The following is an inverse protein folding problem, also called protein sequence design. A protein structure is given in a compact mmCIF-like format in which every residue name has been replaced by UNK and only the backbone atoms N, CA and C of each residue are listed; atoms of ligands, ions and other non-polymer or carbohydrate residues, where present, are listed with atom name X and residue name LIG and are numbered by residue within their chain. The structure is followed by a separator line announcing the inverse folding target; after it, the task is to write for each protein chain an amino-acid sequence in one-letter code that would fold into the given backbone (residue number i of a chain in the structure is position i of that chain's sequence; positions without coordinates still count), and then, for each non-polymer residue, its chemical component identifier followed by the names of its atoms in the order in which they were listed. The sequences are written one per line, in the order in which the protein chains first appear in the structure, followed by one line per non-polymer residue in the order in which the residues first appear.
data_IF_968686285858
#
_entry.id   IF_968686285858
#
_cell.length_a   1.000
_cell.length_b   1.000
_cell.length_c   1.000
_cell.angle_alpha   90.00
_cell.angle_beta   90.00
_cell.angle_gamma   90.00
#
_symmetry.space_group_name_H-M   'P 1'
#
loop_
_entity.id
_entity.type
_entity.pdbx_description
1 polymer ?
#
# COMPACT_ATOMS: atom_id res chain seq x y z
N UNK A 1 1.78 -17.52 0.07
CA UNK A 1 0.37 -17.33 -0.45
C UNK A 1 -0.32 -16.27 0.06
N UNK A 2 -1.47 -15.35 -0.76
CA UNK A 2 -2.18 -14.35 -0.06
C UNK A 2 -3.47 -15.17 -0.46
N UNK A 3 -4.47 -15.06 0.52
CA UNK A 3 -5.67 -16.13 0.35
C UNK A 3 -6.41 -14.60 -0.81
N UNK A 4 -7.22 -15.44 -1.71
CA UNK A 4 -8.00 -14.42 -1.78
C UNK A 4 -9.19 -13.64 -1.39
N UNK A 5 -9.60 -13.71 -0.37
CA UNK A 5 -10.17 -13.14 0.71
C UNK A 5 -9.46 -12.46 1.28
N UNK A 6 -8.15 -12.04 1.52
CA UNK A 6 -7.38 -11.26 2.16
C UNK A 6 -6.98 -10.37 0.91
N UNK A 7 -7.10 -10.80 -0.10
CA UNK A 7 -6.76 -9.93 -1.16
C UNK A 7 -7.69 -8.99 -1.65
N UNK A 8 -8.88 -9.42 -1.19
CA UNK A 8 -10.48 -8.88 -1.84
C UNK A 8 -10.51 -7.91 -1.08
N UNK A 9 -10.20 -7.88 0.54
CA UNK A 9 -10.25 -7.74 1.75
C UNK A 9 -9.68 -5.99 1.50
N UNK A 10 -8.29 -6.07 1.44
CA UNK A 10 -7.18 -4.73 1.01
C UNK A 10 -7.72 -4.12 -0.01
N UNK A 11 -7.86 -4.98 -1.00
CA UNK A 11 -8.83 -3.65 -2.12
C UNK A 11 -9.89 -3.30 -1.97
N UNK A 12 -11.01 -3.69 -0.98
CA UNK A 12 -11.82 -3.07 -0.37
C UNK A 12 -12.01 -2.22 0.20
N UNK A 13 -10.96 -1.95 1.10
CA UNK A 13 -10.46 -1.03 2.05
C UNK A 13 -9.70 0.01 1.36
N UNK A 14 -8.71 -0.34 0.26
CA UNK A 14 -8.18 0.93 0.38
C UNK A 14 -8.81 1.77 -1.11
N UNK A 15 -10.05 0.85 -1.61
CA UNK A 15 -11.13 1.39 -2.72
C UNK A 15 -12.02 2.47 -1.39
N UNK A 16 -11.94 1.92 -0.74
CA UNK A 16 -13.20 2.58 0.24
C UNK A 16 -11.67 4.10 0.73
N UNK A 17 -11.22 3.76 0.85
CA UNK A 17 -10.37 5.27 1.48
C UNK A 17 -9.40 5.88 0.39
N UNK A 18 -9.03 5.59 -0.42
CA UNK A 18 -8.85 5.77 -1.92
C UNK A 18 -9.56 5.85 -3.12
N UNK A 19 -10.15 5.79 -2.83
CA UNK A 19 -11.25 5.80 -4.45
C UNK A 19 -11.46 6.89 -4.64
N UNK A 20 -12.01 8.17 -4.23
CA UNK A 20 -11.99 9.51 -4.41
C UNK A 20 -10.44 10.04 -4.39
N UNK A 21 -9.64 9.41 -4.48
CA UNK A 21 -8.26 10.22 -4.69
C UNK A 21 -7.64 9.91 -5.91
N UNK A 22 -8.38 9.26 -6.18
CA UNK A 22 -7.63 8.70 -7.74
C UNK A 22 -7.23 7.14 -7.91
N UNK A 23 -7.19 6.21 -6.93
CA UNK A 23 -6.99 5.02 -6.68
C UNK A 23 -7.55 4.32 -8.40
N UNK A 24 -6.30 4.05 -8.73
CA UNK A 24 -6.35 3.11 -10.41
C UNK A 24 -5.91 1.66 -9.70
N UNK A 25 -5.05 0.93 -9.20
CA UNK A 25 -4.80 -0.35 -8.97
C UNK A 25 -4.00 -0.67 -7.70
N UNK A 26 -3.76 -1.75 -7.21
CA UNK A 26 -3.34 -2.50 -5.98
C UNK A 26 -2.70 -3.47 -6.22
N UNK A 27 -1.79 -3.89 -5.60
CA UNK A 27 -0.71 -4.86 -5.80
C UNK A 27 0.13 -5.29 -4.45
N UNK A 28 -0.63 -6.55 -4.13
CA UNK A 28 -0.26 -7.22 -2.78
C UNK A 28 0.93 -8.20 -3.29
N UNK A 29 1.72 -8.26 -2.15
CA UNK A 29 2.67 -8.98 -2.59
C UNK A 29 2.90 -9.45 -1.01
N UNK A 30 3.48 -11.24 -0.66
CA UNK A 30 4.21 -11.16 0.18
C UNK A 30 5.40 -11.25 0.55
N UNK A 31 6.34 -11.05 1.35
CA UNK A 31 7.60 -11.33 2.04
C UNK A 31 8.07 -11.21 3.12
N UNK A 32 9.59 -10.88 3.09
CA UNK A 32 9.81 -10.84 4.37
C UNK A 32 10.38 -9.33 4.54
N UNK A 33 10.33 -8.82 5.68
CA UNK A 33 10.54 -7.11 6.18
C UNK A 33 12.06 -7.89 6.11
N UNK A 34 12.76 -6.48 6.77
CA UNK A 34 13.85 -5.74 6.76
C UNK A 34 14.52 -6.55 8.51
N UNK A 35 13.29 -6.60 8.83
CA UNK A 35 13.48 -7.68 10.40
C UNK A 35 13.37 -9.08 9.91
N UNK A 36 13.18 -9.34 8.91
CA UNK A 36 12.90 -10.80 8.70
C UNK A 36 11.71 -11.68 8.82
N UNK A 37 10.69 -10.96 9.24
CA UNK A 37 9.61 -11.55 9.60
C UNK A 37 8.31 -11.04 8.91
N UNK A 38 7.68 -12.10 8.37
CA UNK A 38 6.50 -12.45 6.89
C UNK A 38 5.64 -10.68 7.06
N UNK A 39 5.65 -10.49 6.16
CA UNK A 39 4.94 -9.17 5.64
C UNK A 39 4.09 -9.30 4.40
N UNK A 40 3.04 -7.87 4.61
CA UNK A 40 2.56 -7.80 3.26
C UNK A 40 2.74 -6.72 2.75
N UNK A 41 3.40 -6.65 1.05
CA UNK A 41 3.73 -5.59 0.76
C UNK A 41 2.64 -4.98 -0.52
N UNK A 42 1.76 -3.85 0.16
CA UNK A 42 0.89 -3.44 -0.56
C UNK A 42 1.19 -2.37 -1.11
N UNK A 43 0.91 -1.78 -2.31
CA UNK A 43 1.06 -0.79 -3.17
C UNK A 43 0.03 -0.35 -3.97
N UNK A 44 -0.27 0.66 -3.17
CA UNK A 44 -1.55 1.25 -4.13
C UNK A 44 -1.44 2.23 -5.33
N UNK A 45 -1.36 2.11 -6.38
CA UNK A 45 -1.22 2.94 -7.56
C UNK A 45 -2.14 3.97 -7.54
N UNK A 46 -1.84 5.36 -7.55
CA UNK A 46 -2.99 6.27 -8.08
C UNK A 46 -2.32 6.63 -9.62
N UNK A 47 -3.33 6.87 -10.36
CA UNK A 47 -3.83 7.28 -11.40
C UNK A 47 -3.04 9.02 -12.18
N UNK A 48 -2.40 9.15 -12.66
CA UNK A 48 -1.52 10.33 -13.53
C UNK A 48 -2.56 11.65 -13.14
N UNK A 49 -1.51 12.64 -12.36
CA UNK A 49 -2.70 13.38 -12.16
C UNK A 49 -3.21 13.69 -11.08
N UNK A 50 -3.23 12.31 -10.14
CA UNK A 50 -3.94 12.71 -8.96
C UNK A 50 -3.18 13.34 -7.96
N UNK A 51 -3.85 14.57 -6.94
CA UNK A 51 -2.84 15.14 -6.00
C UNK A 51 -2.17 14.12 -4.80
N UNK A 52 -1.16 14.62 -4.27
CA UNK A 52 -0.60 14.35 -3.24
C UNK A 52 -1.61 13.52 -2.35
N UNK A 53 -1.33 12.34 -1.26
CA UNK A 53 -1.76 12.10 -0.22
C UNK A 53 -1.12 12.65 1.00
N UNK A 54 -1.56 13.19 1.71
CA UNK A 54 -1.40 13.68 3.11
C UNK A 54 -0.80 12.89 3.75
N UNK A 55 0.28 12.78 4.22
CA UNK A 55 0.58 12.03 5.52
C UNK A 55 -0.50 11.33 6.83
N UNK A 56 -1.35 12.46 7.17
CA UNK A 56 -2.42 11.82 7.81
C UNK A 56 -3.27 11.14 7.50
N UNK A 57 -3.79 10.59 5.93
CA UNK A 57 -4.31 10.15 5.83
C UNK A 57 -3.97 9.19 5.47
N UNK A 58 -2.46 8.86 4.67
CA UNK A 58 -2.11 7.69 4.56
C UNK A 58 -1.65 6.85 5.71
N UNK A 59 -2.01 7.41 6.85
CA UNK A 59 -1.94 6.98 8.41
C UNK A 59 -3.15 6.37 8.12
N UNK A 60 -3.96 7.01 7.93
CA UNK A 60 -5.45 6.75 8.91
C UNK A 60 -5.49 5.52 7.99
N UNK A 61 -5.04 5.31 6.24
CA UNK A 61 -5.91 4.25 5.43
C UNK A 61 -4.67 3.00 6.06
N UNK A 62 -3.55 3.36 6.40
CA UNK A 62 -2.92 1.92 6.79
C UNK A 62 -3.32 1.05 8.42
N UNK A 63 -3.72 2.62 9.17
CA UNK A 63 -4.58 1.62 10.67
C UNK A 63 -6.30 1.00 9.88
N UNK A 64 -6.49 2.05 9.23
CA UNK A 64 -7.65 0.47 8.64
C UNK A 64 -7.44 -0.37 8.00
N UNK A 65 -6.48 -0.80 7.12
CA UNK A 65 -5.82 -1.58 6.27
C UNK A 65 -5.91 -2.76 7.49
N UNK A 66 -4.82 -2.15 8.40
CA UNK A 66 -4.21 -3.24 9.39
C UNK A 66 -5.46 -4.02 10.44
N UNK A 67 -6.01 -3.01 10.67
CA UNK A 67 -7.35 -3.14 11.63
C UNK A 67 -7.96 -4.57 11.18
N UNK A 68 -8.75 -4.22 9.57
CA UNK A 68 -9.16 -4.87 8.98
C UNK A 68 -8.81 -6.24 8.61
N UNK A 69 -8.11 -6.06 8.07
CA UNK A 69 -6.52 -7.80 8.11
C UNK A 69 -6.55 -8.39 9.40
N UNK A 70 -6.27 -7.88 10.62
CA UNK A 70 -6.06 -8.57 11.84
C UNK A 70 -7.29 -9.39 12.01
N UNK A 71 -8.67 -8.54 11.95
CA UNK A 71 -9.86 -9.07 12.17
C UNK A 71 -10.22 -10.09 11.15
N UNK A 72 -9.23 -10.39 10.22
CA UNK A 72 -9.75 -11.34 9.47
C UNK A 72 -8.78 -12.48 9.23
N UNK A 73 -7.92 -12.58 10.68
CA UNK A 73 -7.82 -14.00 10.95
C UNK A 73 -6.17 -13.50 9.97
N UNK A 74 -5.47 -11.92 9.76
CA UNK A 74 -4.42 -12.06 8.73
C UNK A 74 -3.39 -11.14 9.81
N UNK A 75 -2.20 -11.98 10.50
CA UNK A 75 -1.38 -11.33 11.69
C UNK A 75 -0.09 -10.83 10.92
N UNK A 76 0.39 -10.80 9.50
CA UNK A 76 1.22 -10.59 8.81
C UNK A 76 1.33 -8.79 8.75
N UNK A 77 2.32 -8.07 8.94
CA UNK A 77 2.29 -6.49 9.04
C UNK A 77 2.27 -6.05 7.69
N UNK A 78 0.90 -5.09 7.67
CA UNK A 78 0.53 -4.77 6.06
C UNK A 78 1.61 -2.95 6.25
N UNK A 79 2.73 -3.45 4.91
CA UNK A 79 3.79 -2.23 4.82
C UNK A 79 3.13 -1.52 3.41
N UNK A 80 2.07 -0.39 3.50
CA UNK A 80 1.31 0.36 2.55
C UNK A 80 1.87 1.37 2.00
N UNK A 81 2.10 1.01 0.61
CA UNK A 81 2.65 1.95 -0.09
C UNK A 81 2.48 2.68 -1.22
N UNK A 82 1.74 4.33 -1.40
CA UNK A 82 1.05 5.16 -2.39
C UNK A 82 1.72 5.42 -2.97
N UNK A 83 1.53 5.19 -4.68
CA UNK A 83 2.36 5.46 -5.39
C UNK A 83 1.42 6.32 -6.30
N UNK A 84 2.23 7.21 -7.02
CA UNK A 84 1.79 7.92 -7.54
C UNK A 84 2.79 8.26 -9.35
N UNK A 85 2.18 7.86 -10.48
CA UNK A 85 3.06 7.50 -11.47
C UNK A 85 3.84 9.03 -12.02
N UNK A 86 3.71 10.19 -11.56
CA UNK A 86 4.48 11.53 -11.35
C UNK A 86 5.50 11.37 -10.49
N UNK A 87 5.35 10.56 -8.97
CA UNK A 87 6.81 10.56 -8.67
C UNK A 87 7.67 9.22 -8.88
N UNK A 88 7.23 8.20 -10.30
CA UNK A 88 8.27 7.56 -10.10
C UNK A 88 9.63 7.97 -10.56
N UNK A 89 10.68 7.45 -10.47
CA UNK A 89 12.37 8.12 -10.62
C UNK A 89 12.35 7.15 -11.81
N UNK A 90 13.21 8.02 -12.33
CA UNK A 90 13.72 7.13 -13.72
C UNK A 90 14.48 6.11 -13.40
N UNK A 91 14.32 5.49 -14.44
CA UNK A 91 15.14 4.52 -14.01
C UNK A 91 16.62 4.23 -14.13
N UNK A 92 16.96 3.36 -12.75
CA UNK A 92 19.15 3.70 -13.08
C UNK A 92 19.09 5.01 -12.47
N UNK A 93 18.31 6.29 -12.13
CA UNK A 93 18.41 7.30 -10.87
C UNK A 93 18.89 6.47 -9.81
N UNK A 94 20.09 7.41 -8.97
CA UNK A 94 20.24 7.08 -7.81
C UNK A 94 19.25 7.17 -6.54
N UNK A 95 18.81 6.25 -5.44
CA UNK A 95 18.10 7.17 -4.61
C UNK A 95 18.86 8.08 -3.57
N UNK A 96 17.55 8.79 -3.03
CA UNK A 96 17.84 10.06 -2.95
C UNK A 96 18.39 9.96 -1.86
N UNK A 97 18.81 9.74 -0.95
CA UNK A 97 19.21 9.41 0.06
C UNK A 97 20.53 10.31 0.17
N UNK A 98 20.90 10.57 -0.22
CA UNK A 98 20.95 11.01 0.27
C UNK A 98 21.51 11.69 1.54
N UNK A 99 22.53 11.48 1.36
CA UNK A 99 22.41 12.05 2.69
C UNK A 99 23.17 12.48 3.19
#
# INVERSE_FOLDING_TARGET
MIKAEIRELAERVLRSELGSLGLDRIDLREDRDYADDPALFVDAFLKAGSPPVAGEVSTRVHHALSRKLLEAGEDRFPYLRVRHPDDEEPEGAPPLEVH
#
